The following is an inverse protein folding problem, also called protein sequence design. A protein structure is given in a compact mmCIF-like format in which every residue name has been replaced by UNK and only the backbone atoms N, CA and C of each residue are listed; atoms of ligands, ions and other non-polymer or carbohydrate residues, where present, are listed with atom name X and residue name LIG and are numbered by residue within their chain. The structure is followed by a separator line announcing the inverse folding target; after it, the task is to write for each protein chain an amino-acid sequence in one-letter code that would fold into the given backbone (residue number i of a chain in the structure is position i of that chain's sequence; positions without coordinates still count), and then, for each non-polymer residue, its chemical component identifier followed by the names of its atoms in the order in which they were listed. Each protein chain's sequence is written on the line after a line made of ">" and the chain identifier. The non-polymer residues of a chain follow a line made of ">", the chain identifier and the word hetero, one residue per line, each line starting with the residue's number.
data_IF_396069265296
#
_entry.id   IF_396069265296
#
_cell.length_a   1.000
_cell.length_b   1.000
_cell.length_c   1.000
_cell.angle_alpha   90.00
_cell.angle_beta   90.00
_cell.angle_gamma   90.00
#
_symmetry.space_group_name_H-M   'P 1'
#
loop_
_entity.id
_entity.type
_entity.pdbx_description
1 polymer ?
#
# COMPACT_ATOMS: atom_id res chain seq x y z
N UNK A 1 5.93 0.95 25.65
CA UNK A 1 6.88 1.90 26.12
C UNK A 1 7.57 1.90 24.56
N UNK A 2 8.78 0.86 24.52
CA UNK A 2 9.77 1.11 23.40
C UNK A 2 8.99 0.96 22.06
N UNK A 3 7.96 -0.08 21.66
CA UNK A 3 6.79 0.11 20.21
C UNK A 3 6.39 1.67 20.34
N UNK A 4 5.95 2.35 20.65
CA UNK A 4 5.37 3.92 20.67
C UNK A 4 6.11 4.44 20.48
N UNK A 5 7.23 4.48 20.72
CA UNK A 5 8.61 5.21 20.98
C UNK A 5 9.09 4.89 19.55
N UNK A 6 9.75 3.53 19.15
CA UNK A 6 9.89 3.47 17.77
C UNK A 6 8.77 3.79 16.84
N UNK A 7 7.42 3.75 16.98
CA UNK A 7 6.81 4.38 16.05
C UNK A 7 6.43 5.76 15.89
N UNK A 8 6.39 6.97 17.16
CA UNK A 8 7.08 8.22 17.22
C UNK A 8 8.13 8.28 16.10
N UNK A 9 9.66 7.49 16.15
CA UNK A 9 10.49 7.91 15.25
C UNK A 9 10.06 6.82 14.17
N UNK A 10 9.47 6.16 13.65
CA UNK A 10 9.65 5.93 12.38
C UNK A 10 8.17 6.97 11.85
N UNK A 11 7.48 7.49 12.35
CA UNK A 11 6.83 8.55 11.66
C UNK A 11 7.53 10.24 11.23
N UNK A 12 8.57 10.09 12.44
CA UNK A 12 8.95 11.31 12.50
C UNK A 12 10.24 10.89 10.72
N UNK A 13 10.81 10.30 10.97
CA UNK A 13 11.86 9.68 9.84
C UNK A 13 11.22 9.57 8.03
N UNK A 14 9.96 8.73 8.10
CA UNK A 14 9.50 7.78 7.19
C UNK A 14 7.83 7.92 7.46
N UNK A 15 7.40 8.62 8.14
CA UNK A 15 5.68 9.12 7.74
C UNK A 15 4.82 8.10 8.13
N UNK A 16 5.38 6.41 8.68
CA UNK A 16 5.04 5.42 8.26
C UNK A 16 4.13 5.17 10.30
N UNK A 17 2.92 4.90 9.55
CA UNK A 17 1.88 4.87 11.19
C UNK A 17 2.12 3.54 11.66
N UNK A 18 2.36 2.96 12.65
CA UNK A 18 2.64 1.54 13.40
C UNK A 18 1.12 0.45 12.54
N UNK A 19 0.39 1.60 13.46
CA UNK A 19 -1.04 1.02 13.20
C UNK A 19 -1.86 0.61 11.71
N UNK A 20 -1.04 0.99 10.77
CA UNK A 20 -1.32 1.16 9.27
C UNK A 20 -0.12 -0.38 8.77
N UNK A 21 0.97 -0.44 9.06
CA UNK A 21 1.71 -1.82 9.18
C UNK A 21 1.36 -2.67 9.93
N UNK A 22 1.06 -2.21 11.06
CA UNK A 22 0.33 -3.37 11.86
C UNK A 22 1.71 -3.65 13.11
N UNK A 23 1.57 -3.59 14.37
CA UNK A 23 2.30 -3.65 15.37
C UNK A 23 2.74 -4.48 15.15
N UNK A 24 2.53 -6.22 15.43
CA UNK A 24 3.15 -7.17 15.12
C UNK A 24 4.26 -7.54 14.11
N UNK A 25 4.66 -6.46 13.19
CA UNK A 25 5.41 -6.63 12.51
C UNK A 25 6.76 -5.07 12.35
N UNK A 26 6.16 -4.66 13.08
CA UNK A 26 6.95 -3.46 14.03
C UNK A 26 8.27 -4.09 14.77
N UNK A 27 7.22 -4.73 15.70
CA UNK A 27 7.53 -5.43 16.57
C UNK A 27 8.61 -6.65 16.28
N UNK A 28 8.23 -7.29 14.98
CA UNK A 28 8.64 -8.23 14.67
C UNK A 28 10.62 -8.04 14.09
N UNK A 29 10.23 -6.42 13.56
CA UNK A 29 11.08 -5.75 12.90
C UNK A 29 12.27 -5.24 14.18
N UNK A 30 11.90 -4.91 15.22
CA UNK A 30 12.70 -4.60 16.59
C UNK A 30 13.31 -5.68 17.23
N UNK A 31 12.63 -6.82 17.32
CA UNK A 31 13.12 -7.68 18.18
C UNK A 31 14.60 -7.77 17.31
N UNK A 32 14.23 -8.19 16.01
CA UNK A 32 15.35 -8.90 14.66
C UNK A 32 16.76 -8.11 14.69
N UNK A 33 16.30 -6.47 15.04
CA UNK A 33 16.82 -5.50 14.80
C UNK A 33 17.92 -5.74 15.86
N UNK A 34 17.01 -5.54 17.47
CA UNK A 34 17.97 -5.95 18.50
C UNK A 34 18.50 -6.96 18.72
N UNK A 35 18.24 -8.18 18.29
CA UNK A 35 19.19 -9.14 18.26
C UNK A 35 20.57 -9.19 17.33
N UNK A 36 20.43 -8.48 15.92
CA UNK A 36 21.38 -7.95 15.18
C UNK A 36 22.80 -7.11 15.60
N UNK A 37 22.29 -6.19 16.36
CA UNK A 37 23.03 -4.99 16.79
C UNK A 37 23.38 -5.49 18.23
N UNK A 38 23.55 -6.38 18.40
CA UNK A 38 24.01 -7.02 20.37
C UNK A 38 23.33 -6.12 21.25
N UNK A 39 22.11 -5.99 21.05
CA UNK A 39 21.15 -4.77 22.13
C UNK A 39 20.24 -5.50 22.49
N UNK A 40 20.88 -6.45 23.75
CA UNK A 40 19.52 -7.04 24.46
C UNK A 40 17.96 -6.35 25.15
N UNK A 41 18.60 -5.09 25.67
CA UNK A 41 17.84 -3.97 26.88
C UNK A 41 16.79 -3.59 25.20
N UNK A 42 15.82 -3.17 25.18
CA UNK A 42 15.06 -2.05 24.57
C UNK A 42 15.46 -0.75 24.74
N UNK A 43 15.73 -0.07 26.31
CA UNK A 43 15.97 1.15 26.10
C UNK A 43 17.42 1.57 25.41
N UNK A 44 18.76 0.66 25.55
CA UNK A 44 20.12 0.64 25.05
C UNK A 44 19.69 0.83 23.58
N UNK A 45 18.23 -0.45 22.94
CA UNK A 45 18.38 0.10 21.38
C UNK A 45 17.68 1.29 21.16
N UNK A 46 16.82 1.81 21.80
CA UNK A 46 15.88 3.44 21.54
C UNK A 46 17.08 3.84 21.29
N UNK A 47 18.19 4.22 22.66
CA UNK A 47 19.29 5.00 22.75
C UNK A 47 20.17 4.67 21.30
N UNK A 48 20.57 3.56 20.40
CA UNK A 48 21.06 3.15 19.49
C UNK A 48 20.59 3.94 18.27
N UNK A 49 19.09 3.49 18.21
CA UNK A 49 18.51 4.12 17.31
C UNK A 49 18.66 5.90 16.96
N UNK A 50 18.31 6.65 18.17
CA UNK A 50 18.09 8.27 18.09
C UNK A 50 19.83 8.23 17.48
N UNK A 51 20.97 7.80 17.96
CA UNK A 51 21.99 8.38 17.89
C UNK A 51 23.01 7.91 16.74
N UNK A 52 22.49 6.95 15.80
CA UNK A 52 22.95 5.94 14.36
C UNK A 52 21.41 5.63 13.62
N UNK A 53 22.60 6.77 12.82
CA UNK A 53 21.30 6.75 11.45
C UNK A 53 21.62 5.70 10.43
N UNK A 54 22.84 5.00 10.68
CA UNK A 54 22.43 3.70 9.80
C UNK A 54 21.56 2.70 10.64
N UNK A 55 21.14 2.33 11.94
CA UNK A 55 20.74 1.77 12.65
C UNK A 55 19.19 1.74 12.41
N UNK A 56 18.95 3.59 12.41
CA UNK A 56 17.41 3.64 11.78
C UNK A 56 17.22 3.18 10.24
N UNK A 57 18.02 3.62 9.53
CA UNK A 57 18.15 2.90 7.84
C UNK A 57 17.95 1.65 8.28
N UNK A 58 18.44 0.35 8.84
CA UNK A 58 18.53 -0.76 8.77
C UNK A 58 16.86 -1.57 9.65
N UNK A 59 16.36 -0.47 10.39
CA UNK A 59 15.12 -0.41 10.99
C UNK A 59 13.86 -0.34 10.09
N UNK A 60 14.14 1.00 9.60
CA UNK A 60 13.28 1.29 8.36
C UNK A 60 13.29 0.05 7.13
N UNK A 61 14.33 -0.45 6.70
CA UNK A 61 14.55 -2.10 5.88
C UNK A 61 13.74 -2.79 6.55
N UNK A 62 13.99 -3.13 7.74
CA UNK A 62 12.82 -4.29 8.17
C UNK A 62 11.19 -4.34 8.38
N UNK A 63 11.04 -3.28 8.09
CA UNK A 63 9.14 -2.77 8.48
C UNK A 63 8.95 -2.55 6.86
N UNK A 64 9.37 -1.73 6.34
CA UNK A 64 9.15 -1.62 4.98
C UNK A 64 9.38 -2.64 4.11
N UNK A 65 8.10 -3.35 3.08
CA UNK A 65 7.71 -4.51 2.53
C UNK A 65 7.91 -4.28 1.02
N UNK A 66 9.08 -4.53 0.59
CA UNK A 66 8.92 -4.73 -0.71
C UNK A 66 8.32 -5.07 -1.94
N UNK A 67 7.05 -4.81 -1.91
CA UNK A 67 6.10 -5.41 -3.01
C UNK A 67 6.26 -4.88 -4.44
N UNK A 68 6.68 -5.53 -5.62
CA UNK A 68 6.95 -4.61 -6.48
C UNK A 68 7.47 -5.90 -8.07
N UNK A 69 6.52 -5.73 -9.00
CA UNK A 69 7.16 -6.37 -10.18
C UNK A 69 6.77 -5.60 -11.07
N UNK A 70 7.49 -5.95 -12.24
CA UNK A 70 7.54 -5.17 -14.01
C UNK A 70 6.00 -5.08 -14.30
N UNK A 71 5.59 -3.97 -14.76
CA UNK A 71 4.27 -3.40 -15.35
C UNK A 71 2.85 -3.62 -14.56
N UNK A 72 3.43 -3.60 -13.20
CA UNK A 72 2.30 -3.54 -12.29
C UNK A 72 0.87 -2.71 -12.20
N UNK A 73 -0.01 -3.29 -12.50
CA UNK A 73 -0.94 -2.22 -13.24
C UNK A 73 -1.08 -1.92 -14.41
N UNK A 74 -0.73 -2.35 -15.54
CA UNK A 74 -0.65 -2.08 -16.77
C UNK A 74 -1.16 -0.99 -17.37
N UNK A 75 -2.48 -0.67 -17.07
CA UNK A 75 -3.48 0.65 -17.68
C UNK A 75 -2.96 1.88 -17.16
N UNK A 76 -2.07 2.06 -15.93
CA UNK A 76 -1.00 3.11 -15.35
C UNK A 76 -0.59 3.38 -16.29
N UNK A 77 0.31 2.81 -17.13
CA UNK A 77 1.64 2.81 -18.06
C UNK A 77 1.26 3.52 -19.33
N UNK A 78 -0.07 2.37 -19.98
CA UNK A 78 -0.83 3.16 -21.05
C UNK A 78 -1.54 4.49 -20.83
N UNK A 79 -1.98 5.24 -19.57
CA UNK A 79 -2.41 6.57 -19.36
C UNK A 79 -1.41 7.62 -19.32
N UNK A 80 -0.02 6.77 -18.75
CA UNK A 80 1.46 7.54 -18.89
C UNK A 80 1.74 7.99 -20.65
N UNK A 81 2.16 6.77 -21.24
CA UNK A 81 1.99 7.14 -23.10
C UNK A 81 1.44 7.84 -23.53
N UNK A 82 -0.03 7.64 -23.64
CA UNK A 82 -0.89 8.83 -23.55
C UNK A 82 -0.70 10.21 -23.52
N UNK A 83 -0.64 10.68 -22.36
CA UNK A 83 -0.12 11.73 -21.47
C UNK A 83 0.92 12.22 -22.43
N UNK A 84 1.65 11.53 -22.01
CA UNK A 84 3.39 11.72 -23.01
C UNK A 84 3.58 11.90 -24.60
N UNK A 85 2.55 11.57 -25.58
CA UNK A 85 2.07 11.50 -26.52
C UNK A 85 1.30 13.25 -26.65
N UNK A 86 0.90 13.61 -25.66
CA UNK A 86 -0.23 14.92 -25.83
C UNK A 86 0.61 15.44 -25.34
N UNK A 87 1.82 15.93 -24.68
CA UNK A 87 2.65 16.84 -24.24
C UNK A 87 3.81 16.60 -24.63
N UNK A 88 4.29 16.01 -25.74
CA UNK A 88 5.73 16.03 -26.28
C UNK A 88 6.04 17.23 -26.77
N UNK A 89 7.06 17.70 -26.18
CA UNK A 89 7.47 19.35 -26.69
C UNK A 89 8.79 18.81 -27.29
N UNK A 90 9.35 19.83 -28.67
CA UNK A 90 10.64 19.77 -29.21
C UNK A 90 11.43 20.30 -28.43
N UNK A 91 12.89 19.71 -28.31
CA UNK A 91 13.96 20.28 -27.65
C UNK A 91 13.82 20.22 -26.25
N UNK A 92 12.87 19.67 -25.60
CA UNK A 92 12.26 19.31 -23.86
C UNK A 92 12.34 17.77 -23.48
N UNK A 93 13.29 17.16 -22.60
CA UNK A 93 12.90 15.73 -22.03
C UNK A 93 11.69 16.09 -21.29
N UNK A 94 10.50 14.78 -21.55
CA UNK A 94 9.63 14.83 -20.45
C UNK A 94 10.75 14.03 -19.52
N UNK A 95 9.74 15.12 -17.95
CA UNK A 95 10.59 14.32 -16.54
C UNK A 95 9.38 13.35 -16.02
N UNK A 96 9.96 12.34 -15.40
CA UNK A 96 8.72 11.66 -14.43
C UNK A 96 9.58 10.79 -13.41
N UNK A 97 8.75 10.86 -12.05
CA UNK A 97 9.60 10.21 -11.06
C UNK A 97 8.54 9.35 -10.74
N UNK A 98 9.21 7.88 -10.01
CA UNK A 98 8.32 7.21 -9.32
C UNK A 98 9.47 7.18 -8.43
N UNK A 99 8.01 7.20 -7.25
CA UNK A 99 8.07 7.55 -6.23
C UNK A 99 7.02 7.20 -5.19
N UNK A 100 7.16 5.86 -4.11
CA UNK A 100 8.45 5.17 -3.80
C UNK A 100 8.55 4.28 -5.21
N UNK A 101 9.91 4.05 -5.19
CA UNK A 101 10.01 3.23 -6.48
C UNK A 101 10.96 1.73 -6.54
N UNK A 102 10.67 1.35 -4.88
CA UNK A 102 11.40 -0.01 -4.58
C UNK A 102 12.32 -0.42 -5.22
N UNK A 103 12.39 -1.59 -5.50
CA UNK A 103 13.69 -2.41 -6.08
C UNK A 103 13.77 -1.96 -7.69
N UNK A 104 13.44 -1.33 -8.05
CA UNK A 104 13.14 -0.18 -9.47
C UNK A 104 12.24 -1.14 -10.18
N UNK A 105 11.64 -1.58 -10.46
CA UNK A 105 11.14 -2.24 -11.54
C UNK A 105 10.01 -1.36 -11.67
N UNK A 106 9.26 -0.80 -11.05
CA UNK A 106 8.19 0.69 -11.70
C UNK A 106 9.21 1.37 -12.66
N UNK A 107 10.18 2.41 -12.44
CA UNK A 107 10.69 3.43 -13.24
C UNK A 107 11.44 2.44 -14.41
N UNK A 108 11.59 1.38 -14.06
CA UNK A 108 12.07 0.18 -15.82
C UNK A 108 11.19 0.10 -16.38
N UNK A 109 9.94 -0.12 -15.71
CA UNK A 109 8.64 -0.62 -16.54
C UNK A 109 8.51 1.14 -17.04
N UNK A 110 8.46 2.46 -16.95
CA UNK A 110 8.50 3.53 -17.19
C UNK A 110 9.21 3.50 -18.78
N UNK A 111 10.50 3.52 -18.66
CA UNK A 111 11.14 3.85 -19.46
C UNK A 111 11.07 2.48 -21.30
N UNK A 112 10.77 1.66 -20.42
CA UNK A 112 10.43 0.68 -21.33
C UNK A 112 8.47 0.73 -22.00
N UNK A 113 7.70 1.09 -21.33
CA UNK A 113 7.17 1.44 -22.01
C UNK A 113 7.13 2.79 -22.97
N UNK A 114 7.74 4.11 -22.53
CA UNK A 114 8.30 5.09 -23.64
C UNK A 114 8.86 4.45 -24.54
N UNK A 115 10.16 3.44 -24.51
CA UNK A 115 10.78 2.91 -25.82
C UNK A 115 9.82 2.18 -26.95
N UNK A 116 9.23 1.40 -26.00
CA UNK A 116 7.98 0.69 -26.73
C UNK A 116 7.09 1.55 -27.55
N UNK A 117 6.84 2.59 -26.92
CA UNK A 117 5.76 3.92 -27.61
C UNK A 117 6.36 4.79 -28.40
N UNK A 118 7.60 4.52 -29.07
CA UNK A 118 8.44 5.25 -30.21
C UNK A 118 9.21 6.86 -29.82
N UNK A 119 9.32 6.67 -28.40
CA UNK A 119 10.04 7.92 -27.50
C UNK A 119 11.52 7.65 -28.18
N UNK A 120 12.56 8.61 -28.11
CA UNK A 120 13.62 8.37 -28.21
C UNK A 120 14.23 8.26 -26.77
N UNK A 121 15.65 8.36 -26.46
CA UNK A 121 16.10 8.64 -25.11
C UNK A 121 16.30 10.01 -25.02
N UNK A 122 16.58 10.92 -26.06
CA UNK A 122 16.39 12.33 -26.03
C UNK A 122 15.06 13.09 -25.02
N UNK A 123 13.98 12.40 -25.64
CA UNK A 123 12.55 12.50 -25.58
C UNK A 123 12.06 12.83 -23.52
N UNK A 124 12.72 11.89 -23.02
CA UNK A 124 12.91 11.55 -21.43
C UNK A 124 13.41 11.46 -20.52
N UNK A 125 13.44 11.55 -18.94
CA UNK A 125 14.56 11.71 -18.28
C UNK A 125 13.53 10.36 -17.28
N UNK A 126 14.25 9.93 -16.23
CA UNK A 126 12.85 8.99 -14.82
C UNK A 126 14.05 9.18 -13.96
N UNK A 127 13.28 10.06 -12.86
CA UNK A 127 13.84 9.88 -11.07
C UNK A 127 13.44 9.06 -10.64
N UNK A 128 13.81 7.91 -10.15
CA UNK A 128 13.37 7.09 -9.22
C UNK A 128 13.64 7.04 -7.34
N UNK A 129 12.93 7.45 -6.69
CA UNK A 129 13.42 7.76 -5.35
C UNK A 129 12.29 6.55 -4.30
N UNK A 130 13.66 6.40 -3.37
CA UNK A 130 12.91 5.31 -2.42
C UNK A 130 13.61 5.47 -0.92
N UNK A 131 13.27 5.58 -0.13
CA UNK A 131 13.71 5.35 1.52
C UNK A 131 14.59 4.78 1.73
N UNK A 132 14.55 3.17 1.11
CA UNK A 132 15.26 2.19 1.60
C UNK A 132 16.42 2.30 0.47
N UNK A 133 17.73 1.84 1.68
CA UNK A 133 18.81 2.44 0.44
C UNK A 133 19.04 1.16 0.03
N UNK A 134 18.69 -0.21 0.42
CA UNK A 134 18.77 -1.18 0.19
C UNK A 134 17.92 -1.74 -0.84
N UNK A 135 16.66 -1.02 -0.89
CA UNK A 135 15.90 -1.21 -2.40
C UNK A 135 16.78 -0.44 -3.51
N UNK A 136 17.16 0.78 -3.22
CA UNK A 136 18.13 1.61 -4.17
C UNK A 136 19.10 1.02 -4.33
N UNK A 137 19.83 0.33 -3.73
CA UNK A 137 20.97 -0.53 -4.15
C UNK A 137 20.93 -1.40 -5.23
N UNK A 138 19.68 -2.25 -4.29
CA UNK A 138 18.98 -3.74 -5.65
C UNK A 138 18.32 -2.95 -6.91
N UNK A 139 18.12 -1.70 -7.12
CA UNK A 139 17.24 -1.27 -8.45
C UNK A 139 18.81 -0.35 -9.11
N UNK A 140 19.79 -0.19 -8.61
CA UNK A 140 20.93 0.29 -9.08
C UNK A 140 21.34 -0.91 -9.60
N UNK A 141 21.47 -1.62 -9.25
CA UNK A 141 21.74 -3.12 -9.48
C UNK A 141 21.37 -3.80 -10.51
N UNK A 142 20.13 -3.82 -10.57
CA UNK A 142 19.42 -3.93 -11.51
C UNK A 142 19.00 -5.34 -12.61
N UNK A 143 19.49 -6.50 -11.28
CA UNK A 143 19.73 -8.17 -11.77
C UNK A 143 18.05 -8.88 -11.00
N UNK A 144 17.43 -9.04 -11.50
CA UNK A 144 16.04 -9.34 -11.54
C UNK A 144 15.97 -11.25 -11.26
N UNK A 145 15.04 -11.62 -10.56
CA UNK A 145 14.78 -12.93 -10.63
C UNK A 145 13.17 -13.03 -11.05
N UNK A 146 12.53 -14.54 -10.75
CA UNK A 146 11.55 -14.92 -11.51
C UNK A 146 10.46 -14.09 -10.75
N UNK A 147 10.31 -13.67 -9.26
CA UNK A 147 9.62 -12.89 -8.63
C UNK A 147 9.69 -11.59 -9.16
N UNK A 148 10.04 -10.69 -9.80
CA UNK A 148 9.72 -9.64 -10.36
C UNK A 148 8.64 -9.64 -11.83
N UNK A 149 8.61 -10.89 -12.44
CA UNK A 149 8.20 -11.06 -13.64
C UNK A 149 7.03 -11.96 -13.55
N UNK A 150 5.79 -11.37 -13.47
CA UNK A 150 4.25 -11.65 -12.55
C UNK A 150 3.55 -11.76 -13.83
N UNK A 151 2.90 -12.70 -13.93
CA UNK A 151 1.54 -12.78 -14.78
C UNK A 151 2.16 -13.22 -16.46
N UNK A 152 1.33 -13.31 -17.28
CA UNK A 152 1.73 -14.51 -18.70
C UNK A 152 1.98 -13.26 -19.52
N UNK A 153 2.11 -11.69 -19.40
CA UNK A 153 2.37 -11.33 -20.73
C UNK A 153 3.61 -10.69 -20.15
N UNK A 154 5.00 -11.43 -20.75
CA UNK A 154 6.06 -11.42 -20.27
C UNK A 154 6.90 -10.99 -21.57
N UNK A 155 6.27 -10.46 -22.93
CA UNK A 155 7.24 -9.89 -24.11
C UNK A 155 8.07 -8.76 -23.88
N UNK A 156 7.60 -7.92 -23.10
CA UNK A 156 8.58 -7.10 -22.49
C UNK A 156 9.84 -7.39 -22.02
N UNK A 157 10.46 -8.94 -21.40
CA UNK A 157 11.43 -9.09 -21.00
C UNK A 157 12.17 -9.35 -22.16
N UNK A 158 11.70 -10.57 -23.24
CA UNK A 158 12.73 -10.97 -24.46
C UNK A 158 12.78 -9.49 -25.21
N UNK A 159 12.58 -8.19 -25.27
CA UNK A 159 12.68 -6.91 -25.79
C UNK A 159 13.68 -6.11 -25.08
N UNK A 160 13.73 -6.22 -23.70
CA UNK A 160 14.05 -4.97 -22.88
C UNK A 160 15.24 -5.94 -21.80
N UNK A 161 15.53 -6.68 -21.85
CA UNK A 161 16.57 -7.76 -20.99
C UNK A 161 17.51 -8.09 -21.53
N UNK A 162 18.42 -8.58 -21.05
CA UNK A 162 19.54 -9.31 -21.40
C UNK A 162 19.31 -10.79 -19.61
N UNK A 163 20.01 -11.78 -20.65
CA UNK A 163 19.92 -12.73 -19.64
C UNK A 163 21.61 -12.95 -18.99
N UNK A 164 21.52 -12.17 -17.59
CA UNK A 164 22.78 -12.35 -17.07
C UNK A 164 22.95 -13.49 -15.36
N UNK A 165 23.91 -13.82 -15.10
CA UNK A 165 24.37 -14.41 -14.04
C UNK A 165 23.33 -14.23 -12.41
N UNK A 166 22.69 -14.96 -11.75
CA UNK A 166 21.32 -15.00 -11.25
C UNK A 166 20.19 -14.21 -11.38
N UNK A 167 19.81 -13.87 -12.93
CA UNK A 167 18.79 -13.86 -13.25
C UNK A 167 18.57 -12.74 -14.54
N UNK A 168 17.87 -11.57 -14.77
CA UNK A 168 17.80 -10.85 -15.86
C UNK A 168 17.74 -9.22 -15.49
N UNK A 169 19.07 -8.83 -16.68
CA UNK A 169 19.43 -7.04 -16.39
C UNK A 169 18.21 -6.13 -17.51
N UNK A 170 17.70 -5.35 -17.12
CA UNK A 170 17.37 -4.46 -18.32
C UNK A 170 18.38 -4.23 -19.31
N UNK A 171 18.30 -3.62 -20.74
CA UNK A 171 19.47 -3.12 -21.84
C UNK A 171 19.53 -1.93 -21.31
N UNK A 172 20.65 -1.56 -21.68
CA UNK A 172 21.87 -0.54 -21.40
C UNK A 172 20.86 0.44 -21.68
N UNK A 173 19.99 0.40 -22.66
CA UNK A 173 19.07 2.04 -23.16
C UNK A 173 18.32 1.78 -22.42
N UNK A 174 17.46 1.51 -21.71
CA UNK A 174 16.89 1.20 -20.29
C UNK A 174 17.43 1.75 -19.10
N UNK A 175 18.54 1.61 -18.91
CA UNK A 175 19.27 1.76 -17.68
C UNK A 175 19.68 3.31 -17.43
N UNK A 176 20.23 3.52 -18.63
CA UNK A 176 20.53 4.91 -18.73
C UNK A 176 19.63 6.27 -18.56
N UNK A 177 17.89 5.87 -18.71
CA UNK A 177 17.39 6.82 -19.00
C UNK A 177 16.53 6.36 -16.89
N UNK A 178 16.93 6.07 -16.35
CA UNK A 178 16.77 6.16 -15.16
C UNK A 178 17.70 6.83 -13.87
N UNK A 179 17.16 7.27 -12.82
CA UNK A 179 18.67 7.86 -11.96
C UNK A 179 18.20 7.44 -10.69
N UNK A 180 18.45 6.64 -9.66
CA UNK A 180 18.37 6.42 -8.60
C UNK A 180 18.35 7.53 -7.53
N UNK A 181 17.95 7.76 -6.73
CA UNK A 181 18.16 8.35 -5.28
C UNK A 181 17.59 7.88 -4.29
N UNK A 182 18.17 7.87 -2.76
CA UNK A 182 17.86 7.43 -1.90
C UNK A 182 17.33 8.81 -0.82
N UNK A 183 15.69 8.24 -0.23
CA UNK A 183 15.14 9.79 -0.01
C UNK A 183 13.62 9.47 0.25
N UNK A 184 12.92 10.84 0.73
CA UNK A 184 11.70 10.56 0.74
C UNK A 184 10.85 11.68 0.25
N UNK A 185 9.54 11.38 0.49
CA UNK A 185 9.01 13.00 -0.65
C UNK A 185 9.23 14.20 -0.10
N UNK A 186 9.35 14.16 1.04
CA UNK A 186 9.53 15.83 2.12
C UNK A 186 11.26 16.21 2.16
N UNK A 187 11.76 14.97 1.67
CA UNK A 187 13.84 15.44 1.42
C UNK A 187 13.98 16.40 0.41
N UNK A 188 14.30 18.02 0.80
CA UNK A 188 14.59 18.59 -0.20
C UNK A 188 15.72 18.38 -1.05
N UNK A 189 16.84 17.64 -0.91
CA UNK A 189 18.01 17.50 -1.29
C UNK A 189 17.57 16.47 -2.94
N UNK A 190 16.18 15.49 -2.62
CA UNK A 190 15.62 14.27 -3.73
C UNK A 190 14.27 15.02 -4.25
N UNK A 191 14.00 15.97 -3.48
CA UNK A 191 12.63 16.57 -4.15
C UNK A 191 12.88 17.78 -4.78
N UNK A 192 13.07 17.88 -6.15
CA UNK A 192 12.91 19.79 -6.48
C UNK A 192 11.81 20.42 -5.76
N UNK A 193 12.21 21.85 -5.77
CA UNK A 193 10.99 22.85 -4.85
C UNK A 193 10.01 22.86 -5.68
N UNK A 194 9.60 22.70 -6.86
CA UNK A 194 8.62 22.95 -8.03
C UNK A 194 8.69 22.70 -9.21
N UNK A 195 7.49 21.92 -9.91
CA UNK A 195 6.95 21.97 -10.97
C UNK A 195 7.90 21.44 -12.10
N UNK A 196 8.71 20.09 -11.72
CA UNK A 196 9.49 19.39 -11.93
C UNK A 196 9.32 18.63 -13.19
N UNK A 197 8.05 18.06 -12.31
CA UNK A 197 7.73 16.70 -13.42
C UNK A 197 6.84 16.71 -14.47
N UNK A 198 6.67 16.46 -15.39
CA UNK A 198 5.41 16.14 -16.34
C UNK A 198 4.55 14.66 -15.36
N UNK A 199 5.04 13.92 -15.29
CA UNK A 199 4.28 12.69 -15.14
C UNK A 199 4.80 12.26 -12.94
N UNK A 200 4.04 11.74 -12.43
CA UNK A 200 4.59 11.45 -10.83
C UNK A 200 3.51 10.07 -10.70
N UNK A 201 4.43 8.81 -10.83
CA UNK A 201 4.00 8.11 -9.96
C UNK A 201 4.24 7.60 -8.87
N UNK A 202 2.94 7.45 -7.87
CA UNK A 202 2.85 7.26 -6.38
C UNK A 202 1.99 6.37 -6.23
N UNK A 203 2.04 5.00 -6.07
CA UNK A 203 1.42 4.09 -5.66
C UNK A 203 2.10 3.50 -4.44
N UNK A 204 0.93 2.50 -3.30
CA UNK A 204 0.95 1.69 -2.28
C UNK A 204 1.98 2.22 -1.59
N UNK A 205 1.87 3.60 -1.51
CA UNK A 205 2.92 4.20 -0.32
C UNK A 205 1.78 4.84 0.69
N UNK A 206 0.79 5.53 0.00
CA UNK A 206 -0.13 6.63 0.96
C UNK A 206 -0.79 6.33 1.58
N UNK A 207 -0.91 4.82 1.24
CA UNK A 207 -2.26 3.79 2.25
C UNK A 207 -1.06 3.64 3.68
N UNK A 208 0.32 3.63 4.04
CA UNK A 208 0.44 3.32 4.75
C UNK A 208 0.85 4.52 6.07
N UNK A 209 0.19 6.10 5.25
CA UNK A 209 0.25 7.21 5.80
C UNK A 209 -1.16 7.94 6.70
N UNK A 210 -0.77 8.34 7.56
CA UNK A 210 -1.77 8.59 8.16
C UNK A 210 -2.96 10.36 7.44
N UNK A 211 -4.07 10.36 8.18
CA UNK A 211 -4.87 11.50 7.24
C UNK A 211 -4.06 13.09 7.21
N UNK A 212 -3.28 13.03 8.17
CA UNK A 212 -2.55 14.74 8.04
C UNK A 212 -1.32 14.18 6.79
N UNK A 213 -0.52 13.39 6.94
CA UNK A 213 0.69 13.09 6.45
C UNK A 213 -0.36 12.87 4.76
N UNK A 214 -1.01 12.11 4.98
CA UNK A 214 -1.57 11.83 3.08
C UNK A 214 -1.57 13.22 2.83
N UNK A 215 -2.36 14.19 3.17
CA UNK A 215 -2.81 15.34 2.78
C UNK A 215 -1.38 15.99 2.46
N UNK A 216 -1.01 16.49 3.38
CA UNK A 216 0.58 16.64 3.00
C UNK A 216 1.40 16.48 1.71
N UNK A 217 1.29 14.94 1.91
CA UNK A 217 1.80 14.02 0.81
C UNK A 217 1.25 14.32 -0.77
N UNK A 218 -0.06 14.93 -0.81
CA UNK A 218 -0.58 14.85 -1.91
C UNK A 218 -0.70 16.49 -2.60
N UNK A 219 -0.14 17.53 -1.68
CA UNK A 219 -0.18 18.67 -1.30
C UNK A 219 1.64 18.90 -2.06
N UNK A 220 2.01 17.91 -1.88
CA UNK A 220 3.75 18.11 -1.88
C UNK A 220 3.70 18.04 -3.53
N UNK A 221 2.99 16.10 -3.70
CA UNK A 221 3.33 15.72 -4.86
C UNK A 221 2.51 16.78 -6.29
N UNK A 222 1.74 17.56 -5.47
CA UNK A 222 0.69 18.81 -6.28
C UNK A 222 2.13 19.92 -7.01
N UNK A 223 2.98 20.42 -5.65
CA UNK A 223 3.59 20.94 -6.21
C UNK A 223 4.86 20.90 -7.22
N UNK A 224 5.08 19.37 -6.95
CA UNK A 224 6.15 18.99 -7.92
C UNK A 224 5.71 18.65 -9.49
N UNK A 225 4.35 18.64 -9.50
CA UNK A 225 3.90 18.41 -10.54
C UNK A 225 3.82 20.10 -11.96
N UNK A 226 4.36 19.97 -13.14
CA UNK A 226 4.06 21.28 -13.60
C UNK A 226 2.24 21.45 -14.07
N UNK A 227 2.01 22.31 -14.65
CA UNK A 227 0.56 22.49 -14.90
C UNK A 227 0.31 21.61 -15.82
N UNK A 228 -0.62 21.02 -16.01
CA UNK A 228 -1.30 19.61 -16.75
C UNK A 228 -0.54 18.72 -16.21
N UNK A 229 0.37 18.26 -15.97
CA UNK A 229 1.00 16.85 -15.55
C UNK A 229 0.25 16.10 -14.93
N UNK A 230 0.56 15.02 -14.86
CA UNK A 230 0.03 13.36 -14.79
C UNK A 230 0.56 12.90 -13.09
N UNK A 231 -0.96 12.51 -12.18
CA UNK A 231 -0.73 12.04 -11.35
C UNK A 231 -0.97 10.83 -11.67
N UNK A 232 -0.39 9.49 -10.51
CA UNK A 232 -1.06 8.04 -11.19
C UNK A 232 -0.68 8.01 -9.90
N UNK A 233 -1.56 7.18 -8.89
CA UNK A 233 -1.76 6.09 -7.64
C UNK A 233 -2.05 4.93 -7.46
N UNK A 234 -2.36 4.16 -6.84
CA UNK A 234 -2.94 3.10 -6.39
C UNK A 234 -4.21 2.97 -6.33
N UNK A 235 -4.98 1.43 -6.44
CA UNK A 235 -6.70 1.74 -6.58
C UNK A 235 -6.74 1.94 -5.05
N UNK A 236 -6.29 1.64 -3.88
CA UNK A 236 -6.52 2.20 -2.85
C UNK A 236 -6.52 3.23 -2.10
N UNK A 237 -5.86 4.23 -2.87
CA UNK A 237 -5.37 5.76 -2.83
C UNK A 237 -6.42 6.65 -3.84
N UNK A 238 -6.95 5.96 -4.50
CA UNK A 238 -7.53 6.72 -5.50
C UNK A 238 -8.47 8.07 -5.27
N UNK A 239 -9.21 8.20 -3.96
CA UNK A 239 -10.14 8.84 -3.54
C UNK A 239 -9.50 10.40 -3.07
N UNK A 240 -7.89 10.20 -2.51
CA UNK A 240 -6.64 10.97 -2.33
C UNK A 240 -6.66 12.17 -3.19
N UNK A 241 -6.29 11.96 -4.50
CA UNK A 241 -5.75 13.12 -5.60
C UNK A 241 -7.41 14.54 -5.19
N UNK A 242 -8.75 13.27 -5.94
CA UNK A 242 -9.48 14.15 -6.12
C UNK A 242 -10.30 14.92 -4.89
N UNK A 243 -10.21 14.39 -3.88
CA UNK A 243 -10.04 15.23 -2.43
C UNK A 243 -9.21 16.70 -2.32
N UNK A 244 -8.06 16.53 -3.35
CA UNK A 244 -7.70 17.59 -2.99
C UNK A 244 -7.06 18.18 -4.59
N UNK A 245 -8.22 18.37 -5.29
CA UNK A 245 -8.51 19.46 -6.23
C UNK A 245 -7.52 18.75 -8.00
N UNK A 246 -7.35 17.47 -7.62
CA UNK A 246 -6.93 17.03 -8.75
C UNK A 246 -8.17 16.60 -9.70
N UNK A 247 -8.22 16.62 -11.12
CA UNK A 247 -8.97 15.80 -12.08
C UNK A 247 -8.95 14.22 -12.56
N UNK A 248 -9.76 14.00 -12.53
CA UNK A 248 -9.70 12.35 -13.12
C UNK A 248 -9.66 12.30 -14.16
N UNK A 249 -8.10 11.69 -14.95
CA UNK A 249 -7.97 11.26 -16.77
C UNK A 249 -9.16 10.73 -17.16
N UNK A 250 -10.27 10.05 -16.60
CA UNK A 250 -11.08 9.31 -16.75
C UNK A 250 -11.02 8.29 -17.91
N UNK A 251 -9.25 7.34 -17.40
CA UNK A 251 -8.77 5.76 -18.39
C UNK A 251 -8.69 5.10 -17.08
N UNK A 252 -10.32 4.40 -17.06
CA UNK A 252 -10.30 2.62 -16.39
C UNK A 252 -9.25 2.36 -15.49
N UNK A 253 -8.87 1.81 -14.39
CA UNK A 253 -8.25 1.16 -14.18
C UNK A 253 -6.79 1.61 -14.07
N UNK A 254 -6.66 3.07 -14.72
CA UNK A 254 -5.44 3.62 -14.49
C UNK A 254 -5.34 4.42 -13.21
N UNK A 255 -6.17 5.00 -12.36
CA UNK A 255 -5.98 5.96 -11.03
C UNK A 255 -5.37 6.84 -11.58
N UNK A 256 -5.23 7.79 -12.57
CA UNK A 256 -5.04 8.79 -13.57
C UNK A 256 -5.31 10.12 -12.99
N UNK A 257 -4.55 11.06 -12.74
CA UNK A 257 -4.92 12.49 -12.87
C UNK A 257 -4.71 13.64 -12.81
N UNK A 258 -5.40 14.43 -13.56
CA UNK A 258 -4.31 15.82 -13.53
C UNK A 258 -4.51 16.87 -12.26
N UNK A 259 -3.31 17.51 -12.77
CA UNK A 259 -3.24 18.76 -12.07
C UNK A 259 -3.90 19.86 -12.74
N UNK A 260 -4.60 20.45 -11.97
CA UNK A 260 -5.33 21.21 -12.65
C UNK A 260 -4.48 23.08 -12.97
N UNK A 261 -4.65 23.68 -14.49
CA UNK A 261 -3.85 25.20 -14.60
C UNK A 261 -4.69 25.77 -13.16
N UNK A 262 -3.88 26.74 -12.81
CA UNK A 262 -4.77 27.78 -12.53
C UNK A 262 -5.72 28.02 -12.93
N UNK A 263 -7.27 28.31 -12.65
CA UNK A 263 -7.77 28.81 -13.66
C UNK A 263 -7.60 30.08 -13.56
N UNK A 264 -7.89 30.86 -14.91
CA UNK A 264 -7.62 32.09 -14.88
C UNK A 264 -8.60 33.02 -14.10
N UNK A 265 -8.65 33.69 -13.32
CA UNK A 265 -9.45 34.81 -12.60
C UNK A 265 -10.83 34.65 -12.73
N UNK A 266 -11.53 34.31 -12.47
CA UNK A 266 -12.93 33.91 -12.87
C UNK A 266 -13.44 35.60 -12.86
N UNK A 267 -13.80 35.74 -14.15
CA UNK A 267 -14.65 37.16 -14.26
C UNK A 267 -15.86 36.92 -13.12
N UNK A 268 -16.51 37.16 -12.63
CA UNK A 268 -17.42 36.93 -11.89
C UNK A 268 -18.44 37.53 -12.70
N UNK A 269 -19.22 36.27 -13.25
CA UNK A 269 -20.90 36.53 -14.27
C UNK A 269 -21.67 35.96 -13.20
N UNK A 270 -22.52 36.93 -12.78
CA UNK A 270 -23.60 36.83 -11.85
C UNK A 270 -24.09 35.60 -11.55
N UNK A 271 -24.43 35.34 -10.52
CA UNK A 271 -25.47 34.21 -10.30
C UNK A 271 -26.73 34.47 -10.61
N UNK A 272 -27.79 33.49 -11.19
CA UNK A 272 -28.81 33.69 -10.93
C UNK A 272 -29.58 33.66 -9.46
N UNK A 273 -30.57 34.40 -9.05
CA UNK A 273 -30.70 34.26 -7.89
C UNK A 273 -31.92 33.16 -7.64
N UNK A 274 -31.08 32.51 -5.61
CA UNK A 274 -31.48 31.32 -5.49
C UNK A 274 -32.89 31.75 -4.90
N UNK A 275 -33.81 30.89 -5.20
CA UNK A 275 -35.40 30.51 -4.39
C UNK A 275 -35.03 30.85 -2.80
N UNK A 276 -36.14 31.46 -1.93
CA UNK A 276 -36.34 31.32 -0.83
C UNK A 276 -35.89 30.22 -0.05
N UNK A 277 -35.83 29.43 0.81
CA UNK A 277 -36.02 28.86 1.86
C UNK A 277 -37.45 28.56 2.45
N UNK A 278 -38.31 27.98 2.73
CA UNK A 278 -39.50 27.49 3.50
C UNK A 278 -38.92 27.22 4.75
N UNK A 279 -39.73 27.78 6.25
CA UNK A 279 -39.74 28.24 7.15
C UNK A 279 -40.13 26.08 7.70
N UNK A 280 -38.83 25.83 8.90
CA UNK A 280 -39.44 24.93 9.51
C UNK A 280 -40.17 24.91 10.77
N UNK A 281 -40.62 23.24 11.07
CA UNK A 281 -41.63 23.07 12.12
C UNK A 281 -41.23 23.18 13.91
N UNK A 282 -41.93 23.23 14.76
CA UNK A 282 -41.40 23.44 15.97
C UNK A 282 -41.23 22.18 16.89
N UNK A 283 -40.08 22.46 17.66
CA UNK A 283 -39.27 21.38 18.35
C UNK A 283 -40.25 20.79 20.07
N UNK A 284 -40.24 20.33 20.25
CA UNK A 284 -40.56 19.56 21.79
C UNK A 284 -39.67 19.47 22.24
N UNK A 285 -39.78 19.56 23.19
CA UNK A 285 -38.63 19.71 24.68
C UNK A 285 -38.71 17.71 25.55
N UNK A 286 -37.82 17.61 25.81
CA UNK A 286 -37.34 17.03 27.00
C UNK A 286 -36.58 17.10 27.96
N UNK A 287 -36.97 16.83 29.54
CA UNK A 287 -36.72 17.19 30.66
C UNK A 287 -35.09 16.31 31.09
N UNK A 288 -34.15 16.43 31.83
CA UNK A 288 -33.47 15.91 32.47
C UNK A 288 -33.32 15.00 33.68
N UNK A 289 -32.31 14.13 33.89
CA UNK A 289 -32.20 13.10 35.07
C UNK A 289 -30.90 12.14 34.99
N UNK A 290 -30.35 12.24 35.97
CA UNK A 290 -29.43 10.79 36.65
C UNK A 290 -27.96 11.31 36.45
N UNK A 291 -27.55 10.95 38.02
CA UNK A 291 -26.06 11.29 38.24
C UNK A 291 -25.81 9.76 38.51
N UNK A 292 -24.66 8.90 38.83
CA UNK A 292 -23.56 8.14 38.91
C UNK A 292 -22.48 7.26 38.48
N UNK A 293 -21.40 7.06 39.34
CA UNK A 293 -20.15 6.43 39.11
C UNK A 293 -20.30 5.03 39.57
N UNK A 294 -18.85 4.36 39.98
CA UNK A 294 -18.77 3.56 38.81
C UNK A 294 -17.93 2.41 39.77
N UNK A 295 -17.85 0.77 38.87
CA UNK A 295 -16.93 -0.18 39.37
C UNK A 295 -16.86 -0.91 38.47
N UNK A 296 -15.51 -2.00 38.45
CA UNK A 296 -14.20 -2.33 39.23
C UNK A 296 -13.80 -3.26 38.13
N UNK A 297 -12.33 -3.25 38.60
CA UNK A 297 -11.12 -3.86 38.45
C UNK A 297 -11.15 -5.60 38.70
N UNK A 298 -10.59 -6.42 37.80
CA UNK A 298 -9.95 -8.01 38.00
C UNK A 298 -8.59 -7.86 37.27
N UNK A 299 -7.66 -8.70 38.38
CA UNK A 299 -6.68 -8.67 37.16
C UNK A 299 -6.72 -10.38 37.85
N UNK A 300 -5.75 -11.22 36.97
CA UNK A 300 -4.92 -12.39 36.94
C UNK A 300 -4.52 -12.47 35.47
N UNK A 301 -3.49 -12.92 35.35
CA UNK A 301 -1.92 -14.07 35.74
C UNK A 301 -1.20 -14.57 34.87
N UNK A 302 -0.09 -14.54 35.51
CA UNK A 302 1.37 -14.58 34.35
C UNK A 302 1.83 -15.96 33.56
N UNK A 303 2.13 -16.25 32.20
CA UNK A 303 3.29 -17.06 32.09
C UNK A 303 3.02 -18.40 32.53
N UNK A 304 3.95 -19.24 32.08
CA UNK A 304 4.91 -19.24 30.52
C UNK A 304 4.85 -20.53 29.78
N UNK A 305 5.35 -20.62 28.51
CA UNK A 305 6.46 -21.42 27.95
C UNK A 305 6.49 -22.57 26.83
N UNK A 306 6.98 -22.31 25.31
CA UNK A 306 7.26 -23.40 24.67
C UNK A 306 8.37 -22.92 24.02
N UNK A 307 9.03 -23.55 23.63
CA UNK A 307 10.14 -24.30 22.57
C UNK A 307 10.29 -24.76 21.20
N UNK A 308 11.02 -24.27 20.85
CA UNK A 308 11.17 -24.11 19.51
C UNK A 308 11.41 -25.74 18.79
N UNK A 309 10.68 -25.73 18.00
CA UNK A 309 10.29 -26.93 17.25
C UNK A 309 10.79 -26.90 15.54
N UNK A 310 11.52 -27.85 15.31
CA UNK A 310 12.07 -27.93 13.70
C UNK A 310 11.06 -27.44 12.14
N UNK A 311 11.21 -27.06 11.37
CA UNK A 311 10.57 -26.87 10.26
C UNK A 311 9.43 -27.52 9.91
N UNK A 312 9.72 -29.27 10.48
CA UNK A 312 8.51 -29.98 9.17
C UNK A 312 7.52 -29.74 10.44
N UNK A 313 7.94 -29.92 11.75
CA UNK A 313 6.42 -29.95 13.05
C UNK A 313 6.18 -28.36 13.17
N UNK A 314 6.29 -27.59 12.63
CA UNK A 314 6.27 -26.42 12.88
C UNK A 314 4.98 -26.07 11.51
N UNK A 315 4.97 -27.03 10.72
CA UNK A 315 3.85 -26.96 9.33
C UNK A 315 3.12 -27.37 9.99
N UNK A 316 2.84 -28.66 10.34
CA UNK A 316 2.07 -30.09 11.03
C UNK A 316 1.44 -29.30 12.56
N UNK A 317 2.09 -28.49 12.98
CA UNK A 317 1.56 -27.84 14.10
C UNK A 317 0.22 -26.62 13.99
N UNK A 318 0.66 -25.67 12.44
CA UNK A 318 0.15 -24.78 11.81
C UNK A 318 -1.03 -25.39 11.22
N UNK A 319 -0.42 -26.07 10.48
CA UNK A 319 -2.55 -27.07 9.98
C UNK A 319 -3.56 -27.26 11.11
N UNK A 320 -2.83 -28.08 12.00
CA UNK A 320 -3.95 -28.24 13.33
C UNK A 320 -4.54 -27.00 14.13
N UNK A 321 -3.16 -26.04 14.06
CA UNK A 321 -4.32 -24.91 14.59
C UNK A 321 -5.05 -24.49 13.64
N UNK A 322 -5.06 -24.51 12.37
CA UNK A 322 -6.23 -23.95 11.81
C UNK A 322 -7.46 -24.79 11.57
N UNK A 323 -6.85 -25.82 11.93
CA UNK A 323 -8.41 -27.05 11.72
C UNK A 323 -8.62 -26.92 12.77
N UNK A 324 -8.43 -26.04 14.60
CA UNK A 324 -8.59 -25.94 15.61
C UNK A 324 -9.99 -24.66 15.57
N UNK A 325 -9.19 -23.65 14.62
CA UNK A 325 -9.82 -22.58 14.54
C UNK A 325 -11.13 -22.25 13.83
N UNK A 326 -11.06 -23.55 12.20
CA UNK A 326 -12.44 -23.87 11.47
C UNK A 326 -13.43 -24.28 12.65
N UNK A 327 -13.01 -25.48 13.26
CA UNK A 327 -13.94 -25.90 14.23
C UNK A 327 -14.60 -25.37 15.17
N UNK A 328 -13.97 -24.29 15.95
CA UNK A 328 -14.55 -23.31 16.78
C UNK A 328 -15.63 -22.10 16.02
N UNK A 329 -15.40 -21.70 15.01
CA UNK A 329 -15.94 -20.88 14.06
C UNK A 329 -17.49 -22.07 13.68
N UNK A 330 -17.09 -22.91 12.92
CA UNK A 330 -18.18 -24.26 12.67
C UNK A 330 -19.57 -24.36 14.14
N UNK A 331 -18.72 -24.47 15.34
CA UNK A 331 -19.43 -24.57 16.28
C UNK A 331 -20.59 -23.16 16.71
N UNK A 332 -20.40 -22.48 16.28
CA UNK A 332 -20.78 -21.25 16.94
C UNK A 332 -20.38 -20.47 17.76
N UNK A 333 -18.60 -20.75 17.88
CA UNK A 333 -17.84 -20.20 19.51
C UNK A 333 -16.40 -19.22 18.97
N UNK A 334 -17.80 -18.32 18.66
CA UNK A 334 -16.67 -16.89 17.74
C UNK A 334 -15.62 -16.58 18.14
N UNK A 335 -15.62 -16.23 19.59
CA UNK A 335 -14.99 -15.01 20.36
C UNK A 335 -13.14 -16.16 20.66
N UNK A 336 -13.98 -17.52 20.80
CA UNK A 336 -12.65 -18.64 20.81
C UNK A 336 -12.25 -18.87 19.22
N UNK A 337 -13.18 -18.94 18.27
CA UNK A 337 -12.01 -18.78 17.13
C UNK A 337 -11.28 -17.36 16.81
N UNK A 338 -11.82 -16.41 17.12
CA UNK A 338 -11.17 -14.77 17.04
C UNK A 338 -9.58 -15.02 18.00
N UNK A 339 -10.05 -15.69 19.70
CA UNK A 339 -8.85 -15.55 20.10
C UNK A 339 -7.55 -16.87 19.40
N UNK A 340 -8.37 -17.92 18.95
CA UNK A 340 -7.16 -18.99 18.55
C UNK A 340 -6.32 -18.59 16.66
N UNK A 341 -7.18 -17.71 16.50
CA UNK A 341 -6.95 -17.40 14.67
C UNK A 341 -5.67 -16.31 15.12
N UNK A 342 -5.70 -14.61 15.97
CA UNK A 342 -4.65 -14.22 16.95
C UNK A 342 -3.49 -14.92 17.54
N UNK A 343 -3.93 -16.17 18.58
CA UNK A 343 -2.99 -16.89 18.79
C UNK A 343 -2.11 -17.81 17.71
N UNK A 344 -2.57 -18.36 16.47
CA UNK A 344 -1.94 -18.93 15.08
C UNK A 344 -1.70 -17.60 14.63
N UNK A 345 -1.71 -16.42 14.43
CA UNK A 345 -1.25 -15.28 13.45
C UNK A 345 -0.27 -14.99 14.50
N UNK A 346 0.19 -15.18 15.67
CA UNK A 346 1.34 -14.87 16.58
C UNK A 346 2.12 -15.78 16.65
N UNK A 347 1.52 -17.19 16.50
CA UNK A 347 2.67 -18.43 16.49
C UNK A 347 3.38 -18.99 15.49
N UNK A 348 2.64 -18.85 14.19
CA UNK A 348 2.97 -19.35 12.98
C UNK A 348 3.14 -17.72 11.75
N UNK A 349 2.94 -16.75 11.92
CA UNK A 349 2.54 -15.17 11.14
C UNK A 349 1.67 -15.59 10.68
N UNK A 350 1.50 -14.41 9.54
CA UNK A 350 0.30 -14.49 8.48
C UNK A 350 0.33 -15.37 7.85
N UNK A 351 -1.17 -15.63 7.44
CA UNK A 351 -2.04 -16.66 7.01
C UNK A 351 -3.09 -16.23 6.01
N UNK A 352 -3.16 -16.92 4.84
CA UNK A 352 -4.43 -16.24 4.11
C UNK A 352 -5.90 -16.44 4.99
N UNK A 353 -5.76 -18.46 4.95
CA UNK A 353 -6.79 -19.16 6.02
C UNK A 353 -6.68 -18.41 7.54
N UNK A 354 -5.75 -18.32 7.94
CA UNK A 354 -6.17 -17.25 9.31
C UNK A 354 -6.86 -16.30 9.22
N UNK A 355 -6.40 -15.17 8.18
CA UNK A 355 -7.15 -14.08 8.24
C UNK A 355 -8.74 -14.39 7.77
N UNK A 356 -8.57 -15.22 6.91
CA UNK A 356 -10.27 -16.10 6.56
C UNK A 356 -10.73 -16.05 7.36
N UNK A 357 -10.85 -16.76 8.58
CA UNK A 357 -11.33 -17.77 9.54
C UNK A 357 -11.58 -16.26 10.45
N UNK A 358 -10.75 -15.53 11.10
CA UNK A 358 -10.81 -14.36 11.46
C UNK A 358 -12.06 -13.58 11.16
N UNK A 359 -11.82 -13.46 9.85
CA UNK A 359 -12.97 -12.41 8.94
C UNK A 359 -14.46 -12.97 9.06
N UNK A 360 -14.37 -14.40 9.02
CA UNK A 360 -15.56 -15.33 9.32
C UNK A 360 -15.94 -15.09 10.32
N UNK A 361 -15.36 -15.03 11.56
CA UNK A 361 -15.61 -15.20 12.99
C UNK A 361 -16.25 -13.48 13.25
N UNK A 362 -15.69 -12.43 12.64
CA UNK A 362 -16.30 -11.04 13.21
C UNK A 362 -17.56 -10.81 12.40
N UNK A 363 -17.72 -11.52 10.92
CA UNK A 363 -18.56 -11.73 10.02
C UNK A 363 -19.88 -11.94 10.91
N UNK A 364 -19.84 -12.92 11.58
CA UNK A 364 -20.78 -13.75 12.48
C UNK A 364 -20.98 -12.82 13.56
N UNK A 365 -20.36 -11.92 13.87
CA UNK A 365 -20.25 -11.68 15.58
C UNK A 365 -21.15 -9.65 14.69
N UNK A 366 -21.41 -9.87 13.59
CA UNK A 366 -21.59 -8.31 13.00
C UNK A 366 -21.20 -7.50 12.97
N UNK A 367 -19.75 -7.75 13.52
CA UNK A 367 -18.33 -6.39 13.19
C UNK A 367 -17.88 -6.31 11.66
N UNK A 368 -18.81 -5.73 10.94
CA UNK A 368 -18.91 -5.74 9.72
C UNK A 368 -16.80 -4.96 9.33
N UNK A 369 -16.91 -3.85 9.86
CA UNK A 369 -15.60 -3.51 9.83
C UNK A 369 -14.60 -4.46 10.03
N UNK A 370 -14.45 -4.72 10.76
CA UNK A 370 -13.93 -5.71 10.97
C UNK A 370 -12.96 -6.93 10.26
N UNK A 371 -14.26 -7.47 9.85
CA UNK A 371 -14.44 -8.60 8.83
C UNK A 371 -14.12 -8.39 7.71
N UNK A 372 -14.14 -7.43 6.94
CA UNK A 372 -13.90 -6.25 5.95
C UNK A 372 -12.56 -6.29 5.98
N UNK A 373 -11.93 -5.49 6.94
CA UNK A 373 -10.45 -6.09 6.92
C UNK A 373 -9.90 -7.27 6.96
N UNK A 374 -10.27 -8.17 7.76
CA UNK A 374 -9.30 -9.50 7.80
C UNK A 374 -9.79 -10.02 5.90
N UNK A 375 -11.04 -9.98 5.54
CA UNK A 375 -10.82 -10.47 4.47
C UNK A 375 -9.95 -10.12 3.33
N UNK A 376 -9.87 -8.65 3.30
CA UNK A 376 -8.77 -7.79 2.89
C UNK A 376 -7.34 -8.52 2.96
N UNK A 377 -7.00 -8.23 4.32
CA UNK A 377 -5.64 -8.99 4.39
C UNK A 377 -5.07 -10.66 4.09
N UNK A 378 -6.28 -10.89 4.06
CA UNK A 378 -6.41 -12.81 3.65
C UNK A 378 -6.33 -12.69 1.81
N UNK A 379 -7.31 -11.69 1.16
CA UNK A 379 -6.78 -11.37 -0.19
C UNK A 379 -5.91 -11.22 -0.18
N UNK A 380 -5.01 -10.19 0.05
CA UNK A 380 -3.40 -9.85 0.14
C UNK A 380 -3.03 -10.72 -0.09
N UNK A 381 -3.09 -11.70 0.85
CA UNK A 381 -1.81 -13.12 1.24
C UNK A 381 -2.14 -13.67 -0.13
N UNK A 382 -3.54 -14.14 -0.33
CA UNK A 382 -3.44 -15.61 -1.37
C UNK A 382 -4.90 -14.33 -2.38
N UNK A 383 -4.70 -13.73 -2.93
CA UNK A 383 -5.25 -13.06 -4.14
C UNK A 383 -6.88 -13.93 -4.89
N UNK A 384 -6.35 -15.30 -5.47
CA UNK A 384 -7.33 -16.19 -5.38
C UNK A 384 -7.64 -17.02 -4.87
N UNK A 385 -7.92 -16.82 -3.23
CA UNK A 385 -8.54 -17.48 -2.11
C UNK A 385 -10.26 -17.12 -2.22
N UNK A 386 -10.48 -18.36 -2.92
CA UNK A 386 -12.29 -18.63 -3.65
C UNK A 386 -13.37 -18.07 -2.80
N UNK A 387 -13.46 -18.42 -1.45
CA UNK A 387 -14.20 -18.56 -0.46
C UNK A 387 -13.88 -16.69 0.27
N UNK A 388 -12.38 -16.31 0.90
CA UNK A 388 -12.77 -14.70 1.00
C UNK A 388 -13.41 -14.14 0.11
N UNK A 389 -12.94 -14.19 -1.34
CA UNK A 389 -13.75 -13.53 -2.63
C UNK A 389 -15.38 -13.38 -2.61
N UNK A 390 -15.45 -14.73 -1.99
CA UNK A 390 -17.16 -14.67 -1.91
C UNK A 390 -17.40 -14.01 -0.71
N UNK A 391 -17.12 -14.04 0.25
CA UNK A 391 -17.58 -13.74 1.73
C UNK A 391 -17.54 -12.04 1.78
N UNK A 392 -16.28 -11.58 0.97
CA UNK A 392 -16.30 -10.26 0.83
C UNK A 392 -17.08 -9.30 0.13
N UNK A 393 -17.23 -10.18 -1.37
CA UNK A 393 -18.70 -9.62 -1.96
C UNK A 393 -19.61 -9.34 -1.17
N UNK A 394 -20.23 -10.20 -0.45
CA UNK A 394 -21.05 -10.18 0.35
C UNK A 394 -21.14 -9.04 1.56
N UNK A 395 -19.93 -9.32 2.36
CA UNK A 395 -19.75 -8.09 3.00
C UNK A 395 -20.10 -6.60 2.75
N UNK A 396 -19.30 -6.82 1.13
CA UNK A 396 -19.21 -5.13 0.43
C UNK A 396 -20.93 -4.93 -0.08
N UNK A 397 -21.84 -6.13 -0.55
CA UNK A 397 -23.20 -5.85 -0.97
C UNK A 397 -24.23 -5.63 0.29
N UNK A 398 -24.13 -5.99 1.66
CA UNK A 398 -24.48 -5.55 2.97
C UNK A 398 -24.53 -3.98 3.33
N UNK A 399 -23.07 -3.24 3.03
CA UNK A 399 -22.77 -2.34 3.08
C UNK A 399 -23.32 -1.39 2.32
N UNK A 400 -23.90 -1.63 0.96
CA UNK A 400 -24.30 -0.91 -0.20
C UNK A 400 -23.25 -0.49 -1.09
N UNK A 401 -22.24 -1.44 -0.87
CA UNK A 401 -20.91 -1.29 -2.15
C UNK A 401 -20.88 -1.90 -3.11
N UNK A 402 -22.44 -2.39 -4.19
CA UNK A 402 -22.55 -3.39 -5.14
C UNK A 402 -21.91 -3.11 -6.01
N UNK A 403 -20.88 -2.54 -5.96
CA UNK A 403 -19.70 -2.05 -7.28
C UNK A 403 -18.94 -2.65 -7.02
N UNK A 404 -18.05 -2.39 -5.94
CA UNK A 404 -16.77 -3.39 -5.07
C UNK A 404 -17.28 -5.08 -4.84
N UNK A 405 -18.82 -4.87 -4.57
CA UNK A 405 -19.06 -6.90 -4.77
C UNK A 405 -19.39 -7.12 -5.95
N UNK A 406 -19.75 -6.58 -6.90
CA UNK A 406 -19.85 -7.05 -8.56
C UNK A 406 -18.33 -7.41 -8.50
N UNK A 407 -17.33 -6.67 -8.75
CA UNK A 407 -15.97 -6.92 -8.90
C UNK A 407 -15.15 -7.88 -8.36
N UNK A 408 -15.98 -8.23 -7.22
CA UNK A 408 -15.06 -9.56 -6.47
C UNK A 408 -16.00 -10.73 -7.04
N UNK A 409 -16.94 -10.85 -7.16
CA UNK A 409 -17.95 -11.58 -7.75
C UNK A 409 -17.80 -11.77 -9.30
N UNK A 410 -17.29 -11.05 -9.95
CA UNK A 410 -17.01 -11.39 -11.63
C UNK A 410 -15.43 -12.13 -11.52
N UNK A 411 -14.05 -11.74 -10.24
CA UNK A 411 -13.19 -12.28 -10.42
C UNK A 411 -13.49 -13.60 -9.55
N UNK A 412 -14.49 -14.08 -8.75
CA UNK A 412 -14.49 -15.07 -8.39
C UNK A 412 -14.77 -16.15 -9.40
N UNK A 413 -16.36 -15.77 -10.32
CA UNK A 413 -16.68 -16.30 -11.85
C UNK A 413 -15.70 -16.99 -12.42
N UNK A 414 -14.33 -15.70 -12.70
CA UNK A 414 -13.54 -15.93 -13.64
C UNK A 414 -12.32 -17.30 -13.27
N UNK A 415 -12.01 -17.01 -11.72
CA UNK A 415 -11.46 -18.56 -11.16
C UNK A 415 -12.24 -19.52 -11.44
N UNK A 416 -14.10 -19.73 -11.65
CA UNK A 416 -14.09 -21.31 -11.57
C UNK A 416 -14.03 -21.52 -13.35
N UNK A 417 -13.84 -20.44 -13.96
CA UNK A 417 -13.99 -21.00 -15.51
C UNK A 417 -12.47 -22.15 -15.78
N UNK A 418 -11.63 -21.08 -15.32
CA UNK A 418 -9.98 -22.16 -15.31
C UNK A 418 -10.32 -23.18 -14.57
N UNK A 419 -11.48 -23.49 -13.06
CA UNK A 419 -10.89 -25.10 -13.04
C UNK A 419 -11.60 -25.69 -13.44
N UNK A 420 -12.60 -25.69 -14.40
CA UNK A 420 -13.22 -26.47 -15.28
C UNK A 420 -12.58 -27.03 -16.90
N UNK A 421 -11.94 -26.17 -17.13
CA UNK A 421 -10.56 -25.81 -18.27
C UNK A 421 -9.58 -26.88 -17.65
N UNK A 422 -9.12 -27.20 -17.08
CA UNK A 422 -7.99 -28.21 -16.72
C UNK A 422 -8.62 -29.33 -16.27
#
# INVERSE_FOLDING_TARGET
>A
MILDEVGRLLREEIGLHVASVGGSVVQYAVKTRMAACGSPEPLDYLQRLSSSRQEMQELINAVVIPETWFFRDREAFVAMVRHARAHRRAGSPLRMLSLPCSTGEEPYSLAMAMFDAGFSASDFTIDGVDISTRNIAAATRAVYGRNSFRGADLAFRDRHFEAVEGGHRPSAAVLAQVKFKAGNLFDPAVTPPVEAYDVIFCRNLLIYFDRELQQRSIGRLRQMLVPGGLLLVGPAESSLPTLHGFVSARMPLAFAFYKQHPAPPAELRPSPPRPRPAAPPPAAAVRPGGVRAPAARREASSNPGATAATPAAAKDAAELSLTAIQRAADAGRLDEAKRAAVAHLAAFGPSADAYYLLGLAYDASEAMPEAIENYRKALYLSPDHRETLAHLALALERRGDAAGAKVLTDRLGRLGDRSRSQ
#
